data_IF_666460842059
#
_entry.id   IF_666460842059
#
_cell.length_a   1.000
_cell.length_b   1.000
_cell.length_c   1.000
_cell.angle_alpha   90.00
_cell.angle_beta   90.00
_cell.angle_gamma   90.00
#
_symmetry.space_group_name_H-M   'P 1'
#
loop_
_entity.id
_entity.type
_entity.pdbx_description
1 polymer ?
#
# COMPACT_ATOMS: atom_id res chain seq x y z
N UNK A 1 8.89 -1.03 -26.06
CA UNK A 1 7.63 0.25 -25.29
C UNK A 1 7.08 0.98 -26.21
N UNK A 2 5.57 0.96 -26.35
CA UNK A 2 4.90 0.84 -27.65
C UNK A 2 4.23 2.36 -27.01
N UNK A 3 5.08 3.73 -27.53
CA UNK A 3 4.63 4.65 -27.68
C UNK A 3 3.35 5.18 -28.15
N UNK A 4 2.59 4.76 -29.06
CA UNK A 4 1.33 4.86 -29.37
C UNK A 4 -0.01 4.37 -28.61
N UNK A 5 0.59 2.95 -27.92
CA UNK A 5 -0.29 2.91 -26.85
C UNK A 5 -0.21 4.13 -25.58
N UNK A 6 0.64 4.14 -25.02
CA UNK A 6 1.04 5.05 -24.11
C UNK A 6 0.07 6.65 -24.31
N UNK A 7 0.10 7.05 -25.45
CA UNK A 7 -0.46 7.89 -25.75
C UNK A 7 -1.90 8.41 -25.68
N UNK A 8 -2.38 6.82 -26.23
CA UNK A 8 -3.61 7.14 -26.59
C UNK A 8 -4.30 6.31 -25.06
N UNK A 9 -3.48 6.17 -24.12
CA UNK A 9 -4.13 5.77 -22.86
C UNK A 9 -4.06 7.13 -22.08
N UNK A 10 -3.16 8.25 -21.97
CA UNK A 10 -3.18 9.12 -21.41
C UNK A 10 -4.35 10.27 -21.81
N UNK A 11 -4.67 10.49 -23.80
CA UNK A 11 -5.52 10.84 -23.83
C UNK A 11 -7.47 10.52 -23.53
N UNK A 12 -6.86 8.95 -23.04
CA UNK A 12 -8.43 8.38 -22.98
C UNK A 12 -8.96 9.18 -21.00
N UNK A 13 -7.73 8.98 -20.69
CA UNK A 13 -7.55 9.04 -19.35
C UNK A 13 -8.23 10.51 -18.95
N UNK A 14 -7.33 11.61 -19.83
CA UNK A 14 -7.34 12.93 -20.17
C UNK A 14 -9.36 13.24 -19.84
N UNK A 15 -9.82 12.75 -21.13
CA UNK A 15 -10.86 12.74 -21.53
C UNK A 15 -11.71 12.33 -20.68
N UNK A 16 -11.77 11.30 -19.73
CA UNK A 16 -12.98 11.13 -18.77
C UNK A 16 -12.41 11.17 -17.53
N UNK A 17 -11.43 12.51 -17.24
CA UNK A 17 -11.15 13.07 -16.41
C UNK A 17 -11.59 14.93 -16.17
N UNK A 18 -11.94 15.26 -18.00
CA UNK A 18 -12.62 16.67 -17.93
C UNK A 18 -13.85 16.44 -17.68
N UNK A 19 -14.45 15.00 -17.69
CA UNK A 19 -15.56 15.12 -17.86
C UNK A 19 -16.50 14.73 -16.74
N UNK A 20 -16.02 13.83 -15.99
CA UNK A 20 -15.96 13.45 -14.51
C UNK A 20 -15.32 13.12 -13.54
N UNK A 21 -14.24 13.90 -13.46
CA UNK A 21 -13.22 14.35 -12.52
C UNK A 21 -12.52 12.90 -12.02
N UNK A 22 -11.80 12.97 -10.99
CA UNK A 22 -11.26 11.64 -10.27
C UNK A 22 -12.57 10.48 -10.13
N UNK A 23 -13.61 10.97 -9.94
CA UNK A 23 -15.09 9.62 -9.90
C UNK A 23 -15.13 9.04 -10.86
N UNK A 24 -14.97 10.29 -12.20
CA UNK A 24 -15.07 9.57 -13.75
C UNK A 24 -13.89 8.55 -13.91
N UNK A 25 -12.75 9.23 -13.11
CA UNK A 25 -11.50 7.94 -13.18
C UNK A 25 -11.49 7.07 -12.86
N UNK A 26 -11.98 6.85 -11.82
CA UNK A 26 -11.94 5.63 -10.76
C UNK A 26 -13.42 5.07 -11.07
N UNK A 27 -14.45 5.02 -11.49
CA UNK A 27 -15.57 4.46 -12.01
C UNK A 27 -15.72 4.23 -13.08
N UNK A 28 -15.19 4.80 -14.07
CA UNK A 28 -15.90 4.46 -15.58
C UNK A 28 -15.05 4.38 -16.88
N UNK A 29 -13.81 4.75 -16.32
CA UNK A 29 -12.45 4.22 -16.90
C UNK A 29 -12.14 2.89 -16.91
N UNK A 30 -12.66 2.42 -15.92
CA UNK A 30 -12.38 1.32 -15.46
C UNK A 30 -13.04 0.13 -14.13
N UNK A 31 -12.71 -1.07 -14.15
CA UNK A 31 -13.46 -1.65 -13.00
C UNK A 31 -12.89 -1.56 -11.38
N UNK A 32 -11.72 -0.26 -11.88
CA UNK A 32 -11.45 -0.17 -10.12
C UNK A 32 -11.60 0.49 -8.88
N UNK A 33 -13.08 1.65 -9.43
CA UNK A 33 -13.42 2.35 -8.48
C UNK A 33 -14.20 0.94 -7.63
N UNK A 34 -15.14 -0.14 -8.20
CA UNK A 34 -15.94 -0.89 -7.41
C UNK A 34 -14.82 -2.26 -7.08
N UNK A 35 -14.00 -2.30 -7.05
CA UNK A 35 -12.74 -2.89 -6.94
C UNK A 35 -11.98 -2.39 -5.54
N UNK A 36 -12.11 -0.89 -5.51
CA UNK A 36 -11.29 -0.33 -4.57
C UNK A 36 -12.47 -0.97 -3.30
N UNK A 37 -13.84 -0.15 -3.40
CA UNK A 37 -14.90 -0.56 -2.58
C UNK A 37 -14.60 -1.84 -2.29
N UNK A 38 -14.54 -2.91 -2.72
CA UNK A 38 -14.91 -4.29 -2.08
C UNK A 38 -13.19 -4.55 -1.20
N UNK A 39 -12.57 -3.96 -1.28
CA UNK A 39 -11.18 -4.13 -0.92
C UNK A 39 -11.32 -3.21 0.81
N UNK A 40 -11.98 -1.63 0.47
CA UNK A 40 -12.58 -1.41 2.11
C UNK A 40 -13.61 -2.02 2.64
N UNK A 41 -14.43 -2.56 2.24
CA UNK A 41 -15.15 -3.56 3.00
C UNK A 41 -14.41 -4.59 3.61
N UNK A 42 -13.38 -5.14 3.12
CA UNK A 42 -12.60 -6.55 3.75
C UNK A 42 -12.23 -5.57 5.08
N UNK A 43 -11.52 -4.58 4.88
CA UNK A 43 -11.04 -3.78 5.52
C UNK A 43 -12.01 -3.11 7.12
N UNK A 44 -13.13 -3.01 6.51
CA UNK A 44 -13.89 -2.99 8.07
C UNK A 44 -14.55 -3.95 8.55
N UNK A 45 -14.21 -4.83 7.95
CA UNK A 45 -14.69 -6.32 8.37
C UNK A 45 -13.27 -6.86 9.61
N UNK A 46 -12.15 -6.06 9.23
CA UNK A 46 -11.30 -6.47 9.87
C UNK A 46 -10.06 -5.82 10.48
N UNK A 47 -10.65 -4.32 10.58
CA UNK A 47 -10.01 -2.81 10.60
C UNK A 47 -8.10 -2.95 11.60
N UNK A 48 -8.15 -3.46 12.85
CA UNK A 48 -7.27 -3.68 13.63
C UNK A 48 -6.22 -4.83 13.11
N UNK A 49 -6.69 -5.89 12.88
CA UNK A 49 -5.80 -6.74 13.23
C UNK A 49 -5.24 -7.14 11.20
N UNK A 50 -6.03 -6.92 10.60
CA UNK A 50 -6.13 -7.30 9.18
C UNK A 50 -6.55 -8.99 9.30
N UNK A 51 -6.08 -9.55 7.68
CA UNK A 51 -6.24 -10.64 7.78
C UNK A 51 -5.51 -12.05 7.60
N UNK A 52 -4.15 -11.21 8.19
CA UNK A 52 -3.11 -12.02 8.05
C UNK A 52 -2.11 -11.68 7.10
N UNK A 53 -0.69 -12.07 6.94
CA UNK A 53 0.28 -12.09 5.47
C UNK A 53 -0.24 -12.57 4.77
N UNK A 54 -0.15 -11.36 3.39
CA UNK A 54 -1.41 -12.33 1.71
C UNK A 54 -2.82 -12.27 2.05
N UNK A 55 -3.12 -11.62 3.30
CA UNK A 55 -4.53 -12.24 3.82
C UNK A 55 -5.60 -11.22 2.49
N UNK A 56 -5.38 -10.26 2.17
CA UNK A 56 -6.19 -9.65 1.33
C UNK A 56 -6.22 -9.93 0.01
N UNK A 57 -5.15 -10.60 -0.83
CA UNK A 57 -5.59 -11.43 -1.93
C UNK A 57 -6.46 -12.67 -2.10
N UNK A 58 -6.02 -13.63 -0.68
CA UNK A 58 -7.01 -15.01 -0.46
C UNK A 58 -8.35 -14.41 0.14
N UNK A 59 -8.72 -13.28 0.48
CA UNK A 59 -9.58 -12.94 1.33
C UNK A 59 -10.79 -12.06 -0.29
N UNK A 60 -10.34 -11.38 -0.73
CA UNK A 60 -10.47 -10.52 -1.85
C UNK A 60 -11.79 -11.13 -2.67
N UNK A 61 -11.08 -12.05 -3.66
CA UNK A 61 -12.01 -13.21 -3.82
C UNK A 61 -13.11 -13.56 -3.60
N UNK A 62 -13.13 -14.03 -1.98
CA UNK A 62 -14.45 -14.34 -1.72
C UNK A 62 -15.19 -13.49 -1.19
N UNK A 63 -14.86 -12.55 -1.22
CA UNK A 63 -15.89 -11.32 -0.89
C UNK A 63 -16.37 -10.88 -2.33
N UNK A 64 -15.44 -10.61 -2.79
CA UNK A 64 -16.18 -10.71 -4.12
C UNK A 64 -17.59 -11.36 -4.23
N UNK A 65 -17.45 -12.26 -4.00
CA UNK A 65 -18.41 -13.69 -4.37
C UNK A 65 -19.65 -13.70 -3.23
N UNK A 66 -19.26 -13.34 -2.43
CA UNK A 66 -20.56 -13.11 -1.24
C UNK A 66 -21.23 -12.10 -1.88
N UNK A 67 -20.57 -10.25 -2.22
CA UNK A 67 -21.13 -9.43 -2.40
C UNK A 67 -21.51 -9.68 -3.97
N UNK A 68 -21.38 -10.01 -4.82
CA UNK A 68 -22.15 -10.31 -6.74
C UNK A 68 -21.87 -11.35 -7.15
N UNK A 69 -21.32 -12.56 -6.49
CA UNK A 69 -21.99 -14.04 -7.06
C UNK A 69 -20.93 -14.03 -8.25
N UNK A 70 -19.90 -13.33 -8.52
CA UNK A 70 -18.66 -13.29 -9.07
C UNK A 70 -17.61 -13.92 -8.87
N UNK A 71 -17.14 -15.35 -9.17
CA UNK A 71 -15.69 -15.78 -9.07
C UNK A 71 -14.57 -14.47 -9.58
N UNK A 72 -13.76 -13.67 -9.17
CA UNK A 72 -12.73 -13.38 -9.73
C UNK A 72 -11.27 -13.53 -8.53
N UNK A 73 -10.68 -13.43 -9.89
CA UNK A 73 -8.91 -13.65 -9.38
C UNK A 73 -8.42 -12.75 -8.35
N UNK A 74 -7.52 -13.20 -7.43
CA UNK A 74 -6.71 -12.50 -6.59
C UNK A 74 -6.00 -11.31 -7.58
N UNK A 75 -5.55 -11.17 -8.59
CA UNK A 75 -4.93 -10.32 -9.51
C UNK A 75 -5.83 -9.27 -10.16
N UNK A 76 -7.41 -9.27 -10.10
CA UNK A 76 -8.22 -8.76 -10.49
C UNK A 76 -8.36 -7.59 -9.28
N UNK A 77 -7.66 -7.74 -8.50
CA UNK A 77 -7.80 -6.88 -7.36
C UNK A 77 -7.55 -5.24 -7.57
N UNK A 78 -8.08 -4.44 -6.78
CA UNK A 78 -7.61 -2.64 -6.73
C UNK A 78 -6.14 -2.70 -7.08
N UNK A 79 -5.35 -3.86 -5.97
CA UNK A 79 -3.89 -3.27 -6.43
C UNK A 79 -3.35 -2.30 -6.07
N UNK A 80 -4.08 -1.56 -4.70
CA UNK A 80 -3.50 -0.20 -3.83
C UNK A 80 -3.02 -0.81 -2.19
N UNK A 81 -1.45 0.04 -2.72
CA UNK A 81 -0.59 -1.17 -1.70
C UNK A 81 -1.47 -0.32 -0.43
N UNK A 82 -1.54 0.66 -0.06
CA UNK A 82 -2.27 1.39 1.10
C UNK A 82 -3.10 0.09 1.87
N UNK A 83 -4.64 -0.58 0.73
CA UNK A 83 -5.40 -0.75 0.95
C UNK A 83 -4.75 -2.50 0.95
N UNK A 84 -4.09 -2.85 0.47
CA UNK A 84 -3.01 -4.26 0.85
C UNK A 84 -2.96 -4.29 2.24
N UNK A 85 -1.95 -3.40 2.71
CA UNK A 85 -1.06 -3.35 3.86
C UNK A 85 -2.22 -3.34 4.87
N UNK A 86 -3.70 -2.35 4.68
CA UNK A 86 -4.24 -2.13 5.85
C UNK A 86 -5.29 -3.88 5.91
N UNK A 87 -5.35 -4.15 4.48
CA UNK A 87 -5.89 -5.75 4.78
C UNK A 87 -5.24 -6.45 5.33
N UNK A 88 -4.13 -6.87 5.03
CA UNK A 88 -3.45 -7.58 5.49
C UNK A 88 -3.01 -7.52 7.21
N UNK A 89 -2.96 -6.34 7.40
CA UNK A 89 -2.39 -6.16 8.98
C UNK A 89 -2.86 -4.91 9.75
N UNK A 90 -3.88 -4.89 9.19
CA UNK A 90 -5.29 -3.54 9.83
C UNK A 90 -4.72 -2.24 9.67
N UNK A 91 -5.26 -1.37 10.10
CA UNK A 91 -5.31 0.13 10.21
C UNK A 91 -3.75 0.47 10.86
N UNK A 92 -3.77 0.11 11.74
CA UNK A 92 -2.69 0.32 13.16
C UNK A 92 -1.17 0.04 12.40
N UNK A 93 -1.32 -0.82 11.51
CA UNK A 93 0.34 -1.09 10.44
C UNK A 93 0.31 -0.42 9.33
N UNK A 94 -0.77 0.13 8.85
CA UNK A 94 -0.92 1.03 7.52
C UNK A 94 -0.87 2.05 8.46
N UNK A 95 -1.22 3.09 9.37
CA UNK A 95 -0.79 4.26 9.98
C UNK A 95 0.69 4.34 10.52
N UNK A 96 1.41 3.07 11.30
CA UNK A 96 2.22 3.02 11.26
C UNK A 96 3.57 3.20 10.11
N UNK A 97 2.90 2.40 9.00
CA UNK A 97 3.62 2.67 7.65
C UNK A 97 3.70 4.12 7.36
N UNK A 98 2.71 4.62 6.74
CA UNK A 98 2.79 5.80 6.47
C UNK A 98 3.64 6.68 7.65
N UNK A 99 3.44 6.81 8.88
CA UNK A 99 4.54 7.38 9.67
C UNK A 99 5.97 7.27 9.55
N UNK A 100 6.22 5.93 9.24
CA UNK A 100 7.80 5.56 8.57
C UNK A 100 8.28 6.27 7.27
N UNK A 101 7.15 6.77 6.30
CA UNK A 101 7.23 6.78 5.05
C UNK A 101 7.53 8.57 4.84
N UNK A 102 6.61 9.13 5.85
CA UNK A 102 5.98 10.68 5.99
C UNK A 102 7.53 11.55 6.59
N UNK A 103 7.92 10.50 7.80
CA UNK A 103 8.82 11.34 8.72
C UNK A 103 9.43 11.92 8.28
N UNK A 104 10.45 11.18 7.43
CA UNK A 104 11.65 11.37 6.54
C UNK A 104 11.21 12.83 5.72
N UNK A 105 10.23 12.87 4.73
CA UNK A 105 9.67 14.19 4.26
C UNK A 105 9.47 15.30 4.74
N UNK A 106 9.26 15.16 6.46
CA UNK A 106 9.43 16.38 7.22
C UNK A 106 10.45 17.09 8.14
N UNK A 107 11.11 15.95 8.26
CA UNK A 107 12.68 16.16 8.77
C UNK A 107 13.31 16.70 7.60
N UNK A 108 13.27 16.71 6.11
CA UNK A 108 13.82 17.13 5.01
C UNK A 108 13.30 18.53 4.93
N UNK A 109 12.09 18.70 5.10
CA UNK A 109 11.30 19.71 5.01
C UNK A 109 11.49 21.12 6.12
N UNK A 110 12.26 20.50 7.02
CA UNK A 110 12.77 21.07 8.30
C UNK A 110 13.93 21.61 8.30
N UNK A 111 14.73 20.66 7.72
CA UNK A 111 16.04 20.48 7.41
C UNK A 111 16.30 22.06 6.04
N UNK A 112 15.78 21.95 5.08
CA UNK A 112 15.67 23.11 4.03
C UNK A 112 15.29 24.38 4.95
N UNK A 113 15.30 24.47 5.62
CA UNK A 113 14.91 25.83 6.77
C UNK A 113 16.53 26.33 7.55
N UNK A 114 17.34 25.36 7.56
CA UNK A 114 18.56 25.28 7.87
C UNK A 114 19.84 25.17 6.73
N UNK A 115 19.24 25.22 5.39
CA UNK A 115 20.73 25.06 4.56
C UNK A 115 20.56 26.06 3.75
N UNK A 116 21.54 27.08 3.84
CA UNK A 116 21.60 28.02 2.91
C UNK A 116 22.35 27.73 1.46
N UNK A 117 22.73 26.60 1.35
CA UNK A 117 23.25 26.27 0.00
C UNK A 117 22.22 25.86 -0.78
N UNK A 118 22.06 26.76 -2.16
CA UNK A 118 21.11 26.51 -3.26
C UNK A 118 20.82 25.30 -3.83
N UNK A 119 22.46 24.35 -4.24
CA UNK A 119 22.42 23.56 -4.76
C UNK A 119 21.78 22.54 -3.90
N UNK A 120 22.25 22.15 -2.45
CA UNK A 120 22.10 21.03 -1.49
C UNK A 120 20.78 21.19 -1.34
N UNK A 121 19.78 22.38 -1.47
CA UNK A 121 17.90 22.93 -1.56
C UNK A 121 17.29 22.00 -2.61
N UNK A 122 17.63 22.49 -3.42
CA UNK A 122 17.38 22.16 -4.71
C UNK A 122 17.38 20.57 -4.89
N UNK A 123 18.55 19.58 -4.52
CA UNK A 123 18.67 18.41 -4.69
C UNK A 123 17.46 17.62 -3.43
N UNK A 124 17.41 18.33 -2.02
CA UNK A 124 16.59 17.88 -1.86
C UNK A 124 15.08 18.22 -1.98
N UNK A 125 14.88 19.07 -2.45
CA UNK A 125 13.27 19.41 -2.91
C UNK A 125 13.05 18.27 -4.11
N UNK A 126 14.28 17.96 -4.75
CA UNK A 126 13.95 17.12 -6.26
C UNK A 126 13.51 16.03 -5.53
N UNK A 127 14.53 15.51 -4.14
CA UNK A 127 14.00 14.35 -3.74
C UNK A 127 12.87 14.33 -3.25
N UNK A 128 12.35 15.51 -2.27
CA UNK A 128 11.24 15.45 -1.48
C UNK A 128 9.72 15.28 -2.63
N UNK A 129 10.23 15.89 -4.03
CA UNK A 129 9.16 15.77 -4.71
C UNK A 129 8.73 14.41 -5.63
N UNK A 130 9.89 14.22 -5.81
CA UNK A 130 10.31 12.49 -6.44
C UNK A 130 9.67 11.43 -5.25
N UNK A 131 9.74 11.70 -4.06
CA UNK A 131 9.17 10.90 -2.70
C UNK A 131 7.47 11.25 -2.69
N UNK A 132 7.22 12.01 -2.80
CA UNK A 132 5.80 12.44 -2.88
C UNK A 132 4.83 11.86 -4.20
N UNK A 133 5.60 12.15 -5.42
CA UNK A 133 5.37 11.25 -6.70
C UNK A 133 5.25 9.58 -6.49
N UNK A 134 6.26 8.98 -5.57
CA UNK A 134 6.14 8.01 -5.96
C UNK A 134 4.26 7.53 -4.83
N UNK A 135 4.45 7.81 -3.61
CA UNK A 135 3.45 7.87 -2.83
C UNK A 135 2.02 7.91 -3.26
N UNK A 136 1.99 8.84 -4.46
CA UNK A 136 0.72 8.88 -5.27
C UNK A 136 0.67 7.61 -5.83
N UNK A 137 1.99 7.17 -6.82
CA UNK A 137 2.60 6.12 -7.12
C UNK A 137 1.95 4.43 -6.91
N UNK A 138 2.14 4.71 -5.71
CA UNK A 138 1.84 3.29 -5.19
C UNK A 138 0.30 3.28 -4.63
N UNK A 139 -0.20 4.23 -4.59
CA UNK A 139 -1.71 4.05 -4.96
C UNK A 139 -2.41 3.52 -5.80
N UNK A 140 -1.87 4.12 -7.14
CA UNK A 140 -2.49 3.83 -8.35
C UNK A 140 -1.60 2.68 -9.24
N UNK A 141 -1.08 2.47 -9.52
CA UNK A 141 0.17 1.04 -9.85
C UNK A 141 0.45 0.03 -8.93
N UNK A 142 -0.22 -1.01 -9.87
CA UNK A 142 0.27 -2.39 -9.12
C UNK A 142 1.57 -2.54 -8.09
N UNK A 143 1.77 -3.21 -7.05
CA UNK A 143 3.06 -3.21 -6.30
C UNK A 143 4.18 -4.40 -7.08
N UNK A 144 3.85 -5.29 -8.06
CA UNK A 144 4.49 -5.65 -8.76
C UNK A 144 5.76 -5.01 -9.77
N UNK A 145 5.28 -3.57 -9.95
CA UNK A 145 6.01 -2.73 -11.06
C UNK A 145 7.42 -2.29 -9.81
N UNK A 146 7.77 -2.55 -8.71
CA UNK A 146 7.99 -1.22 -7.58
C UNK A 146 9.21 -2.24 -7.32
N UNK A 147 9.51 -3.65 -7.42
CA UNK A 147 10.69 -4.36 -6.75
C UNK A 147 12.30 -3.43 -7.14
N UNK A 148 11.78 -3.33 -8.67
CA UNK A 148 13.27 -2.28 -8.82
C UNK A 148 13.64 -0.90 -8.59
N UNK A 149 12.48 -0.40 -8.09
CA UNK A 149 12.57 1.29 -7.71
C UNK A 149 12.14 1.23 -6.14
N UNK A 150 11.89 0.08 -5.20
CA UNK A 150 11.90 0.45 -3.96
C UNK A 150 13.83 0.43 -3.01
N UNK A 151 14.07 -0.49 -3.96
CA UNK A 151 15.85 0.16 -3.25
C UNK A 151 16.25 1.75 -3.61
N UNK A 152 15.91 1.88 -4.62
CA UNK A 152 16.14 3.87 -4.79
C UNK A 152 15.71 4.57 -4.05
N UNK A 153 14.23 4.05 -3.78
CA UNK A 153 13.31 5.17 -3.20
C UNK A 153 14.07 4.78 -1.70
N UNK A 154 14.68 3.67 -0.65
CA UNK A 154 14.63 3.35 0.52
C UNK A 154 16.18 4.32 0.44
N UNK A 155 17.14 4.45 -0.44
CA UNK A 155 18.15 5.35 -0.32
C UNK A 155 17.95 6.44 -0.67
N UNK A 156 16.54 7.04 -1.20
CA UNK A 156 16.48 8.24 -1.13
C UNK A 156 15.81 8.83 0.39
N UNK A 157 14.94 8.11 0.63
CA UNK A 157 14.54 8.35 1.83
C UNK A 157 15.81 8.29 3.65
N UNK A 158 16.65 6.95 3.13
CA UNK A 158 17.78 7.11 4.04
C UNK A 158 18.61 8.53 3.72
N UNK A 159 18.83 9.33 2.45
CA UNK A 159 19.36 10.44 2.21
C UNK A 159 18.65 11.72 2.96
N UNK A 160 17.32 11.70 2.94
CA UNK A 160 16.71 13.09 3.76
C UNK A 160 16.78 12.48 5.28
N UNK A 161 17.18 11.58 5.96
CA UNK A 161 16.80 11.43 6.97
C UNK A 161 19.04 11.82 7.67
N UNK A 162 19.62 11.47 6.77
CA UNK A 162 21.35 11.80 6.95
C UNK A 162 21.28 13.33 7.12
N UNK A 163 20.06 14.02 5.99
CA UNK A 163 20.01 15.32 5.58
C UNK A 163 19.48 16.14 7.20
N UNK A 164 18.74 15.96 7.43
CA UNK A 164 18.01 15.93 8.69
C UNK A 164 19.16 16.05 10.29
N UNK A 165 19.55 14.96 9.67
CA UNK A 165 20.67 14.52 11.01
C UNK A 165 21.89 15.94 11.25
N UNK A 166 22.29 16.05 10.01
CA UNK A 166 23.61 17.00 9.66
C UNK A 166 22.80 18.44 9.91
N UNK A 167 21.69 18.94 9.58
CA UNK A 167 20.77 20.01 10.20
C UNK A 167 20.54 20.26 11.67
N UNK A 168 20.68 19.31 12.53
CA UNK A 168 20.38 19.37 13.94
C UNK A 168 18.93 19.25 14.49
N UNK A 169 18.13 18.73 13.04
CA UNK A 169 16.83 18.70 12.90
C UNK A 169 16.02 17.30 13.42
N UNK A 170 17.16 16.37 13.43
CA UNK A 170 16.73 14.79 14.12
C UNK A 170 16.60 14.88 15.84
N UNK A 171 15.49 14.14 15.39
CA UNK A 171 15.38 13.74 17.54
C UNK A 171 15.55 15.08 18.24
N UNK A 172 15.17 16.24 18.17
CA UNK A 172 14.60 17.38 18.90
C UNK A 172 13.32 17.13 19.72
N UNK A 173 13.10 15.91 19.86
CA UNK A 173 11.94 15.57 20.68
C UNK A 173 12.73 15.74 22.28
N UNK A 174 12.75 17.09 22.78
CA UNK A 174 13.13 17.69 23.99
C UNK A 174 12.52 16.39 25.42
N UNK A 175 11.74 16.39 25.52
CA UNK A 175 10.91 15.93 26.08
C UNK A 175 11.03 14.14 25.99
N UNK A 176 11.32 14.05 27.56
CA UNK A 176 11.64 12.30 27.81
C UNK A 176 9.70 11.79 27.60
N UNK A 177 8.68 12.05 28.12
CA UNK A 177 7.44 12.04 27.93
C UNK A 177 6.72 11.83 26.76
N UNK A 178 7.27 12.56 26.02
CA UNK A 178 7.07 12.83 24.08
C UNK A 178 7.97 11.49 23.27
N UNK A 179 9.14 10.61 23.90
CA UNK A 179 9.92 9.44 23.59
C UNK A 179 9.14 8.68 24.00
N UNK A 180 8.94 8.34 25.05
CA UNK A 180 8.08 7.34 25.61
C UNK A 180 6.78 7.12 24.82
N UNK A 181 5.88 8.05 25.07
CA UNK A 181 5.14 8.17 24.62
C UNK A 181 5.24 7.21 23.16
N UNK A 182 5.67 8.22 22.21
CA UNK A 182 6.16 7.30 20.51
C UNK A 182 6.48 5.73 20.92
N UNK A 183 7.94 5.59 21.93
CA UNK A 183 7.94 4.29 22.10
C UNK A 183 6.45 3.16 22.05
N UNK A 184 6.25 3.65 23.16
CA UNK A 184 4.75 2.81 23.83
C UNK A 184 3.40 2.79 22.37
N UNK A 185 3.34 3.81 21.78
CA UNK A 185 2.64 3.83 20.27
C UNK A 185 3.10 2.28 19.23
N UNK A 186 3.98 2.83 19.45
CA UNK A 186 4.67 2.18 18.43
C UNK A 186 4.66 0.39 18.66
N UNK A 187 5.58 0.62 20.18
CA UNK A 187 5.23 -0.88 20.62
C UNK A 187 3.65 -1.88 20.24
N UNK A 188 2.68 -0.49 21.00
CA UNK A 188 1.09 -1.04 20.41
C UNK A 188 0.74 -1.62 19.53
N UNK A 189 1.07 -0.48 18.47
CA UNK A 189 0.72 -1.09 17.07
C UNK A 189 1.04 -2.03 16.61
N UNK A 190 2.68 -2.75 16.75
CA UNK A 190 2.73 -3.89 16.33
C UNK A 190 2.16 -4.81 17.49
N UNK A 191 1.97 -4.71 18.46
CA UNK A 191 1.11 -5.98 19.39
C UNK A 191 -0.33 -6.16 19.08
N UNK A 192 -1.05 -5.26 18.74
CA UNK A 192 -2.18 -5.31 18.04
C UNK A 192 -2.32 -5.63 16.10
N UNK A 193 -1.22 -5.17 15.71
CA UNK A 193 -1.01 -5.76 14.54
C UNK A 193 -0.69 -7.57 14.82
N UNK A 194 0.60 -7.75 15.35
CA UNK A 194 1.44 -9.29 15.81
C UNK A 194 -0.43 -10.40 15.80
N UNK A 195 -0.85 -10.03 17.12
CA UNK A 195 -1.93 -10.39 17.84
C UNK A 195 -3.26 -10.65 16.69
N UNK A 196 -3.28 -9.95 16.10
CA UNK A 196 -4.48 -9.60 15.30
C UNK A 196 -4.23 -10.74 14.09
N UNK A 197 -2.88 -10.87 13.65
CA UNK A 197 -2.28 -11.27 12.40
C UNK A 197 -2.23 -12.93 12.79
N UNK A 198 -1.83 -13.18 14.00
CA UNK A 198 -2.06 -14.24 14.35
C UNK A 198 -3.53 -15.01 15.11
N UNK A 199 -4.61 -13.97 15.22
CA UNK A 199 -6.05 -14.70 15.26
C UNK A 199 -6.50 -14.73 13.99
N UNK A 200 -6.24 -13.63 12.74
CA UNK A 200 -6.69 -14.08 11.36
C UNK A 200 -5.85 -15.53 10.56
N UNK A 201 -4.84 -15.66 11.07
CA UNK A 201 -3.54 -16.64 10.20
C UNK A 201 -3.97 -17.98 11.10
N UNK A 202 -3.71 -18.26 12.34
CA UNK A 202 -3.52 -19.35 13.35
C UNK A 202 -4.42 -19.57 14.15
N UNK A 203 -5.19 -18.54 14.11
CA UNK A 203 -6.11 -18.73 15.68
C UNK A 203 -7.54 -19.26 15.49
N UNK A 204 -8.47 -18.73 16.33
CA UNK A 204 -10.34 -19.65 15.97
C UNK A 204 -10.89 -19.17 15.25
N UNK A 205 -9.80 -17.74 14.19
CA UNK A 205 -10.79 -17.52 13.32
C UNK A 205 -9.39 -17.63 11.93
N UNK A 206 -8.86 -18.46 11.92
CA UNK A 206 -7.93 -18.95 10.82
C UNK A 206 -8.25 -19.13 9.47
N UNK A 207 -7.69 -18.60 8.02
CA UNK A 207 -8.37 -19.51 6.99
C UNK A 207 -8.30 -20.32 6.88
N UNK A 208 -7.89 -21.58 7.54
CA UNK A 208 -8.51 -22.95 7.76
C UNK A 208 -9.31 -23.36 8.20
N UNK A 209 -10.07 -22.62 9.23
CA UNK A 209 -11.55 -22.78 9.94
C UNK A 209 -12.50 -21.53 8.86
N UNK A 210 -12.05 -20.79 8.27
CA UNK A 210 -13.01 -20.02 7.35
C UNK A 210 -13.15 -20.49 6.30
N UNK A 211 -12.39 -21.25 5.46
CA UNK A 211 -12.57 -21.85 4.10
C UNK A 211 -13.57 -23.71 4.62
N UNK A 212 -14.09 -23.85 5.65
CA UNK A 212 -15.26 -24.85 6.10
C UNK A 212 -16.58 -24.02 5.90
N UNK A 213 -16.28 -22.54 5.97
CA UNK A 213 -18.01 -22.00 6.09
C UNK A 213 -18.42 -21.93 4.43
N UNK A 214 -20.09 -22.06 4.59
CA UNK A 214 -20.76 -21.24 3.72
C UNK A 214 -20.21 -19.61 3.23
N UNK A 215 -20.23 -19.93 1.93
CA UNK A 215 -19.70 -18.58 0.96
C UNK A 215 -18.39 -18.44 0.71
N UNK A 216 -17.67 -19.50 0.56
CA UNK A 216 -16.27 -19.58 0.58
C UNK A 216 -16.41 -20.45 -0.78
N UNK A 217 -16.31 -19.70 -1.89
CA UNK A 217 -15.97 -20.49 -3.17
C UNK A 217 -14.75 -21.14 -3.31
N UNK A 218 -13.34 -20.09 -3.23
CA UNK A 218 -12.05 -20.91 -3.76
C UNK A 218 -11.17 -20.82 -1.93
N UNK A 219 -10.90 -22.19 -2.51
CA UNK A 219 -9.91 -22.56 -1.13
C UNK A 219 -8.48 -22.08 -1.20
N UNK A 220 -7.61 -22.33 -0.31
CA UNK A 220 -6.70 -22.03 0.00
C UNK A 220 -5.21 -22.77 -1.25
N UNK A 221 -6.06 -24.25 -1.75
CA UNK A 221 -4.84 -25.24 -2.54
C UNK A 221 -5.15 -24.08 -3.97
N UNK A 222 -6.65 -23.41 -4.36
CA UNK A 222 -7.17 -23.64 -5.66
C UNK A 222 -6.78 -21.98 -5.79
N UNK A 223 -6.41 -21.14 -5.21
CA UNK A 223 -6.44 -19.69 -5.08
C UNK A 223 -4.22 -20.10 -5.73
N UNK A 224 -3.38 -20.74 -5.01
CA UNK A 224 -2.18 -21.19 -5.13
C UNK A 224 -2.15 -22.00 -6.65
N UNK A 225 -3.10 -23.01 -7.17
CA UNK A 225 -2.98 -23.29 -8.11
C UNK A 225 -2.70 -22.77 -9.62
N UNK A 226 -3.65 -21.26 -9.28
CA UNK A 226 -4.51 -20.23 -10.06
C UNK A 226 -3.13 -19.11 -10.16
N UNK A 227 -2.11 -19.28 -8.98
CA UNK A 227 -0.85 -18.60 -8.84
C UNK A 227 0.28 -19.00 -9.62
N UNK A 228 0.11 -20.21 -9.80
CA UNK A 228 0.97 -21.34 -10.33
C UNK A 228 1.26 -21.17 -11.96
N UNK A 229 -0.42 -20.90 -12.40
CA UNK A 229 -0.84 -21.30 -13.70
C UNK A 229 -0.48 -19.92 -14.11
N UNK A 230 -0.33 -19.02 -13.69
CA UNK A 230 -0.02 -17.23 -14.10
C UNK A 230 1.34 -17.23 -14.16
N UNK A 231 2.27 -17.52 -12.71
CA UNK A 231 3.39 -17.33 -13.23
C UNK A 231 3.52 -17.90 -14.44
N UNK A 232 3.20 -19.15 -14.68
CA UNK A 232 3.53 -19.87 -16.20
C UNK A 232 4.03 -19.34 -17.24
N UNK A 233 2.40 -18.97 -17.35
CA UNK A 233 2.06 -17.74 -18.41
C UNK A 233 2.69 -16.60 -18.78
N UNK A 234 3.05 -15.77 -17.25
CA UNK A 234 3.75 -14.38 -17.27
C UNK A 234 5.18 -14.78 -17.87
N UNK A 235 5.83 -16.25 -17.25
CA UNK A 235 7.66 -16.34 -17.76
C UNK A 235 7.44 -16.83 -19.59
N UNK A 236 6.23 -17.33 -19.89
CA UNK A 236 5.88 -17.42 -21.51
C UNK A 236 6.11 -16.53 -21.86
N UNK A 237 5.14 -15.27 -21.74
CA UNK A 237 4.97 -14.60 -22.60
C UNK A 237 5.89 -13.04 -22.51
N UNK A 238 7.03 -13.64 -21.79
CA UNK A 238 8.42 -12.75 -21.84
C UNK A 238 9.67 -13.46 -22.70
#
# INVERSE_FOLDING_TARGET
MNTKFFARRFITAWYIFSDGGFEGLLFRAGHRGPMLLLGLALLIKAPLAGWGPGGFYREYPNEVYVQSGEIKHAYDSVLNHYLMIAGDLGLPALILNLVLIISPLIIAALALRNISEVKRRLILSTLMVGNFIFLIMIAFIPPSYFPGLLWAWTAQLAYLVLEGERNGVLFRIRSRACRRAFVFFLCMALLLSTAGSYQTTFGPKSYSVREKREGWPLRSGENHAVKRQFTKALIRAE
#
